data_IF_609498742547
#
_entry.id   IF_609498742547
#
_cell.length_a   1.000
_cell.length_b   1.000
_cell.length_c   1.000
_cell.angle_alpha   90.00
_cell.angle_beta   90.00
_cell.angle_gamma   90.00
#
_symmetry.space_group_name_H-M   'P 1'
#
loop_
_entity.id
_entity.type
_entity.pdbx_description
1 polymer ?
#
# COMPACT_ATOMS: atom_id res chain seq x y z
N UNK A 1 -7.38 21.53 11.89
CA UNK A 1 -7.91 21.28 10.49
C UNK A 1 -6.74 20.95 9.84
N UNK A 2 -7.06 19.74 9.12
CA UNK A 2 -5.68 19.22 8.49
C UNK A 2 -5.37 20.30 6.78
N UNK A 3 -4.28 20.58 6.34
CA UNK A 3 -4.29 21.05 5.18
C UNK A 3 -3.43 19.90 4.43
N UNK A 4 -3.74 19.77 2.75
CA UNK A 4 -3.08 19.28 2.08
C UNK A 4 -2.04 19.82 1.54
N UNK A 5 -0.82 19.45 1.20
CA UNK A 5 0.76 20.18 1.11
C UNK A 5 1.08 19.31 -0.14
N UNK A 6 0.95 19.60 -1.31
CA UNK A 6 1.87 19.04 -2.24
C UNK A 6 2.90 19.97 -2.88
N UNK A 7 3.61 19.02 -3.87
CA UNK A 7 5.03 19.85 -4.62
C UNK A 7 6.26 19.68 -3.38
N UNK A 8 5.86 19.11 -2.55
CA UNK A 8 7.32 19.06 -1.32
C UNK A 8 8.33 18.59 -1.94
N UNK A 9 9.53 18.74 -2.21
CA UNK A 9 10.63 17.97 -2.19
C UNK A 9 10.89 16.72 -1.65
N UNK A 10 10.65 15.83 -1.92
CA UNK A 10 10.86 14.41 -1.21
C UNK A 10 12.59 14.01 -1.42
N UNK A 11 13.33 14.05 0.07
CA UNK A 11 14.28 13.74 0.06
C UNK A 11 14.56 12.50 0.67
N UNK A 12 15.28 11.37 0.30
CA UNK A 12 14.99 10.01 0.94
C UNK A 12 15.97 10.40 2.31
N UNK A 13 15.81 9.31 3.43
CA UNK A 13 16.45 9.88 4.72
C UNK A 13 16.16 11.47 5.43
N UNK A 14 15.14 12.28 4.82
CA UNK A 14 15.24 13.80 5.12
C UNK A 14 14.34 13.91 5.94
N UNK A 15 14.62 15.07 6.97
CA UNK A 15 13.53 15.71 7.87
C UNK A 15 12.40 16.21 7.11
N UNK A 16 11.05 15.07 7.08
CA UNK A 16 10.41 15.46 6.41
C UNK A 16 9.28 16.69 6.78
N UNK A 17 9.36 16.54 8.13
CA UNK A 17 8.84 17.81 8.94
C UNK A 17 9.47 19.55 8.55
N UNK A 18 10.88 19.23 8.45
CA UNK A 18 11.31 20.41 8.00
C UNK A 18 11.21 20.87 6.44
N UNK A 19 11.07 19.80 5.84
CA UNK A 19 10.76 19.66 4.29
C UNK A 19 9.48 20.81 3.76
N UNK A 20 8.19 19.98 5.04
CA UNK A 20 7.20 20.79 5.13
C UNK A 20 6.89 22.33 5.52
N UNK A 21 7.78 22.77 6.94
CA UNK A 21 7.85 23.72 7.36
C UNK A 21 8.47 24.68 6.25
N UNK A 22 9.76 24.31 5.51
CA UNK A 22 10.68 24.89 4.43
C UNK A 22 9.08 25.74 3.39
N UNK A 23 8.29 24.63 2.80
CA UNK A 23 7.33 24.61 2.15
C UNK A 23 6.38 25.79 2.09
N UNK A 24 6.16 25.61 3.38
CA UNK A 24 5.23 26.19 4.41
C UNK A 24 5.37 27.63 4.54
N UNK A 25 6.73 27.54 4.36
CA UNK A 25 7.47 28.98 5.08
C UNK A 25 7.72 29.42 6.76
N UNK A 26 7.17 28.49 7.27
CA UNK A 26 6.92 28.42 8.94
C UNK A 26 7.95 27.93 9.49
N UNK A 27 8.43 28.06 11.04
CA UNK A 27 9.01 27.36 11.93
C UNK A 27 8.73 25.82 11.93
N UNK A 28 9.97 25.09 12.24
CA UNK A 28 9.41 23.74 11.87
C UNK A 28 8.14 23.26 13.53
N UNK A 29 8.17 23.86 14.59
CA UNK A 29 7.03 24.02 15.22
C UNK A 29 5.99 24.46 15.26
N UNK A 30 5.82 24.66 13.72
CA UNK A 30 4.79 25.58 13.56
C UNK A 30 3.56 24.42 12.74
N UNK A 31 4.82 23.04 12.11
CA UNK A 31 3.86 21.60 12.21
C UNK A 31 3.93 20.99 13.18
N UNK A 32 2.55 20.53 13.28
CA UNK A 32 1.93 19.53 14.47
C UNK A 32 2.26 18.41 14.25
N UNK A 33 2.17 17.87 12.96
CA UNK A 33 1.55 16.32 12.65
C UNK A 33 1.62 16.47 11.18
N UNK A 34 2.14 15.00 10.69
CA UNK A 34 2.08 15.34 8.92
C UNK A 34 2.07 13.54 8.76
N UNK A 35 1.30 13.44 7.42
CA UNK A 35 1.28 12.12 7.17
C UNK A 35 1.93 11.61 5.47
N UNK A 36 2.55 11.31 5.25
CA UNK A 36 2.85 11.06 3.58
C UNK A 36 1.66 10.13 3.18
N UNK A 37 1.24 11.03 1.82
CA UNK A 37 -0.23 10.61 1.33
C UNK A 37 0.51 9.74 -0.08
N UNK A 38 1.56 10.76 -0.52
CA UNK A 38 1.74 10.49 -1.79
C UNK A 38 3.05 10.71 -2.23
N UNK A 39 4.16 9.85 -2.67
CA UNK A 39 5.42 10.04 -3.47
C UNK A 39 5.07 9.94 -4.79
N UNK A 40 5.76 10.79 -5.53
CA UNK A 40 5.34 10.19 -6.78
C UNK A 40 7.23 11.44 -7.33
N UNK A 41 7.41 10.82 -8.42
CA UNK A 41 8.53 11.17 -9.67
C UNK A 41 7.88 12.03 -10.35
N UNK A 42 8.18 13.95 -10.74
CA UNK A 42 7.77 13.91 -12.00
C UNK A 42 9.24 14.46 -12.25
N UNK A 43 8.88 13.46 -13.94
CA UNK A 43 9.86 12.84 -14.68
C UNK A 43 9.93 14.02 -15.94
N UNK A 44 8.97 15.29 -16.04
CA UNK A 44 9.10 15.61 -17.08
C UNK A 44 9.80 17.04 -17.74
N UNK A 45 11.01 16.99 -16.58
CA UNK A 45 11.72 18.16 -16.98
C UNK A 45 13.36 16.88 -17.22
N UNK A 46 14.43 17.66 -17.60
CA UNK A 46 15.44 16.77 -17.85
C UNK A 46 16.01 16.73 -16.23
N UNK A 47 16.08 17.29 -15.36
CA UNK A 47 16.04 17.08 -14.13
C UNK A 47 15.22 16.70 -13.26
N UNK A 48 15.06 15.43 -12.85
CA UNK A 48 13.96 14.64 -12.44
C UNK A 48 14.05 15.00 -11.06
N UNK A 49 12.51 15.14 -10.52
CA UNK A 49 12.53 15.78 -9.03
C UNK A 49 11.39 14.63 -8.36
N UNK A 50 11.52 14.22 -6.87
CA UNK A 50 10.79 13.38 -6.40
C UNK A 50 10.15 14.39 -5.57
N UNK A 51 9.08 14.23 -5.41
CA UNK A 51 7.71 15.36 -5.30
C UNK A 51 6.57 14.33 -4.25
N UNK A 52 6.56 14.66 -2.89
CA UNK A 52 5.85 14.64 -1.71
C UNK A 52 4.30 15.24 -1.60
N UNK A 53 3.26 15.07 -1.29
CA UNK A 53 2.28 15.11 -1.13
C UNK A 53 2.13 15.11 0.66
N UNK A 54 1.72 15.80 1.73
CA UNK A 54 1.84 15.12 2.75
C UNK A 54 -0.11 15.87 3.08
N UNK A 55 -0.80 15.18 4.18
CA UNK A 55 -1.27 16.07 5.33
C UNK A 55 -0.54 16.45 6.07
N UNK A 56 -0.68 17.85 6.59
CA UNK A 56 -0.03 18.14 7.59
C UNK A 56 -1.22 19.36 8.48
N UNK A 57 -1.28 18.65 9.74
CA UNK A 57 -2.06 19.69 11.06
C UNK A 57 -0.91 20.92 11.23
N UNK A 58 -1.03 22.11 11.17
CA UNK A 58 -0.67 22.85 11.34
C UNK A 58 -1.19 24.03 12.79
N UNK A 59 -0.18 24.79 13.04
CA UNK A 59 -0.46 25.30 14.58
C UNK A 59 -1.71 26.97 14.01
N UNK A 60 -1.49 27.47 13.66
CA UNK A 60 -2.24 28.35 12.37
C UNK A 60 -2.84 28.02 10.97
N UNK A 61 -3.81 27.32 10.76
CA UNK A 61 -4.11 27.08 8.92
C UNK A 61 -4.76 28.08 8.60
N UNK A 62 -5.29 29.40 9.49
CA UNK A 62 -6.33 30.06 8.71
C UNK A 62 -5.14 31.33 8.22
N UNK A 63 -3.97 31.26 8.68
CA UNK A 63 -2.98 32.31 8.30
C UNK A 63 -2.10 31.35 6.97
N UNK A 64 -2.28 30.59 7.17
CA UNK A 64 -1.28 29.95 5.87
C UNK A 64 -2.46 29.74 4.72
N UNK A 65 -3.67 29.44 4.29
CA UNK A 65 -4.67 29.72 3.94
C UNK A 65 -5.07 31.03 3.29
N UNK A 66 -4.96 32.23 3.90
CA UNK A 66 -4.74 33.45 3.34
C UNK A 66 -3.78 34.09 2.83
N UNK A 67 -2.84 33.24 2.19
CA UNK A 67 -1.45 33.49 1.55
C UNK A 67 -1.34 32.65 0.67
N UNK A 68 -2.31 31.74 0.69
CA UNK A 68 -2.86 31.38 -1.63
C UNK A 68 -1.63 31.09 -1.78
N UNK A 69 -0.62 30.40 -0.96
CA UNK A 69 0.42 29.13 -1.72
C UNK A 69 0.34 28.44 -2.26
N UNK A 70 0.50 28.12 -3.37
CA UNK A 70 0.10 27.17 -4.57
C UNK A 70 0.37 25.53 -3.58
N UNK A 71 -0.23 24.79 -4.15
CA UNK A 71 0.10 23.34 -3.61
C UNK A 71 -0.69 22.63 -2.05
N UNK A 72 -1.02 24.58 -1.28
CA UNK A 72 -1.37 24.39 -0.11
C UNK A 72 -3.45 24.77 0.08
N UNK A 73 -3.76 24.07 0.55
CA UNK A 73 -5.32 23.65 0.44
C UNK A 73 -6.09 23.15 1.61
N UNK A 74 -7.20 22.91 2.35
CA UNK A 74 -7.67 22.65 3.00
C UNK A 74 -7.52 21.22 3.15
N UNK A 75 -7.69 20.08 3.74
CA UNK A 75 -7.70 18.68 3.59
C UNK A 75 -9.32 18.39 3.29
N UNK A 76 -9.85 17.86 2.61
CA UNK A 76 -11.19 17.93 2.30
C UNK A 76 -11.49 15.85 2.70
N UNK A 77 -12.67 16.07 2.96
CA UNK A 77 -13.61 14.64 2.47
C UNK A 77 -13.15 13.71 1.76
N UNK A 78 -12.44 14.23 -0.40
CA UNK A 78 -12.22 13.53 -1.28
C UNK A 78 -11.04 13.26 -0.71
N UNK A 79 -10.15 14.13 -0.02
CA UNK A 79 -8.79 13.45 0.50
C UNK A 79 -8.85 12.69 1.24
N UNK A 80 -9.56 12.43 2.33
CA UNK A 80 -9.67 11.14 2.98
C UNK A 80 -10.79 10.17 2.26
N UNK A 81 -11.10 9.91 1.62
CA UNK A 81 -11.59 9.11 1.04
C UNK A 81 -10.47 8.35 -0.17
N UNK A 82 -9.46 9.54 -0.64
CA UNK A 82 -8.55 8.93 -1.71
C UNK A 82 -7.46 8.23 -0.98
N UNK A 83 -6.91 8.86 0.12
CA UNK A 83 -5.93 8.54 0.81
C UNK A 83 -5.94 7.53 2.14
N UNK A 84 -7.01 7.70 2.71
CA UNK A 84 -7.15 6.76 3.67
C UNK A 84 -7.89 5.47 3.25
N UNK A 85 -7.59 4.74 3.71
CA UNK A 85 -8.21 2.90 3.56
C UNK A 85 -8.88 3.16 5.30
N UNK A 86 -10.36 3.62 5.35
CA UNK A 86 -11.43 3.10 5.79
C UNK A 86 -11.56 1.82 5.87
N UNK A 87 -10.75 0.91 6.50
CA UNK A 87 -11.40 -0.82 6.51
C UNK A 87 -11.91 -0.74 7.57
N UNK A 88 -12.86 -1.51 7.38
CA UNK A 88 -14.22 -1.60 8.71
C UNK A 88 -13.56 -3.27 9.42
N UNK A 89 -13.81 -2.70 10.56
CA UNK A 89 -13.18 -3.88 11.44
C UNK A 89 -13.73 -5.17 10.71
N UNK A 90 -13.23 -6.68 10.65
CA UNK A 90 -13.34 -8.00 10.23
C UNK A 90 -14.70 -8.09 11.39
N UNK A 91 -15.86 -8.44 10.19
CA UNK A 91 -17.15 -8.96 11.38
C UNK A 91 -17.31 -10.24 11.30
N UNK A 92 -17.41 -11.29 12.17
CA UNK A 92 -17.56 -12.67 11.88
C UNK A 92 -19.39 -12.94 11.14
N UNK A 93 -19.69 -13.26 10.12
CA UNK A 93 -20.76 -13.77 9.56
C UNK A 93 -21.20 -15.18 9.35
N UNK A 94 -22.14 -15.66 9.81
CA UNK A 94 -22.26 -17.02 9.56
C UNK A 94 -22.15 -18.09 10.96
N UNK A 95 -23.01 -19.24 10.63
CA UNK A 95 -22.89 -20.15 11.68
C UNK A 95 -21.75 -20.43 11.97
N UNK A 96 -21.37 -20.09 13.98
CA UNK A 96 -20.12 -20.55 14.82
C UNK A 96 -19.81 -21.87 14.21
N UNK A 97 -20.20 -22.80 13.77
CA UNK A 97 -19.88 -24.29 13.42
C UNK A 97 -19.62 -24.72 12.10
N UNK A 98 -19.59 -23.85 11.35
CA UNK A 98 -19.24 -23.66 10.14
C UNK A 98 -18.02 -23.24 9.20
N UNK A 99 -16.49 -23.40 9.19
CA UNK A 99 -15.50 -22.89 9.16
C UNK A 99 -15.76 -22.41 7.71
N UNK A 100 -15.14 -20.76 6.94
CA UNK A 100 -15.50 -20.54 5.73
C UNK A 100 -14.25 -21.48 4.84
N UNK A 101 -14.57 -21.50 3.59
CA UNK A 101 -13.85 -22.59 2.56
C UNK A 101 -12.93 -21.65 1.87
N UNK A 102 -11.72 -21.08 1.63
CA UNK A 102 -11.29 -20.70 1.05
C UNK A 102 -9.98 -21.37 0.11
N UNK A 103 -10.68 -21.63 -1.61
CA UNK A 103 -9.95 -21.98 -2.17
C UNK A 103 -9.02 -21.38 -3.10
N UNK A 104 -7.20 -21.76 -3.13
CA UNK A 104 -6.45 -20.86 -3.67
C UNK A 104 -5.91 -19.90 -2.51
N UNK A 105 -4.08 -20.07 -2.77
CA UNK A 105 -3.43 -19.63 -1.94
C UNK A 105 -2.70 -18.56 -2.46
N UNK A 106 -3.44 -17.76 -3.57
CA UNK A 106 -2.92 -16.44 -4.51
C UNK A 106 -3.38 -15.58 -3.42
N UNK A 107 -3.09 -14.26 -4.13
CA UNK A 107 -3.15 -12.66 -3.41
C UNK A 107 -4.43 -12.92 -3.06
N UNK A 108 -5.89 -12.75 -3.29
CA UNK A 108 -7.21 -12.76 -3.54
C UNK A 108 -7.73 -13.72 -2.11
N UNK A 109 -6.81 -15.16 -2.34
CA UNK A 109 -7.02 -16.08 -1.13
C UNK A 109 -6.90 -15.56 0.13
N UNK A 110 -5.40 -15.40 -0.12
CA UNK A 110 -4.70 -14.80 0.82
C UNK A 110 -5.14 -13.60 1.83
N UNK A 111 -5.82 -12.88 0.94
CA UNK A 111 -6.64 -11.50 2.21
C UNK A 111 -7.82 -11.72 2.52
N UNK A 112 -8.51 -13.02 1.45
CA UNK A 112 -9.53 -13.36 2.28
C UNK A 112 -9.63 -14.06 3.28
N UNK A 113 -8.41 -15.11 3.18
CA UNK A 113 -8.39 -15.40 4.80
C UNK A 113 -8.07 -14.80 5.91
N UNK A 114 -7.14 -14.15 5.58
CA UNK A 114 -6.48 -13.11 6.87
C UNK A 114 -7.61 -12.35 7.29
N UNK A 115 -8.34 -11.75 6.13
CA UNK A 115 -10.09 -11.06 7.03
C UNK A 115 -10.74 -11.90 7.71
N UNK A 116 -11.12 -13.14 7.31
CA UNK A 116 -11.90 -13.76 7.96
C UNK A 116 -11.28 -14.55 9.63
N UNK A 117 -10.08 -14.83 9.09
CA UNK A 117 -9.17 -14.98 10.33
C UNK A 117 -9.20 -13.93 11.33
N UNK A 118 -8.92 -12.69 11.12
CA UNK A 118 -8.80 -11.67 11.88
C UNK A 118 -10.52 -11.27 12.60
N UNK A 119 -11.12 -11.97 11.64
CA UNK A 119 -12.98 -11.76 12.33
C UNK A 119 -13.22 -13.13 13.27
N UNK A 120 -12.06 -13.75 13.99
CA UNK A 120 -12.55 -15.18 14.54
C UNK A 120 -13.17 -16.30 13.61
N UNK A 121 -13.55 -16.16 12.23
CA UNK A 121 -13.72 -17.11 11.44
C UNK A 121 -13.33 -18.61 11.46
N UNK A 122 -12.18 -18.54 11.48
CA UNK A 122 -11.17 -19.60 11.15
C UNK A 122 -11.04 -20.67 10.15
N UNK A 123 -10.96 -19.55 8.96
CA UNK A 123 -10.67 -20.27 7.81
C UNK A 123 -10.22 -21.18 7.20
N UNK A 124 -10.55 -21.96 6.29
CA UNK A 124 -9.93 -23.30 6.01
C UNK A 124 -9.08 -22.82 4.39
N UNK A 125 -7.79 -23.00 4.43
CA UNK A 125 -7.61 -22.61 3.10
C UNK A 125 -6.98 -24.13 2.38
N UNK A 126 -7.29 -23.94 1.11
CA UNK A 126 -7.33 -24.71 0.47
C UNK A 126 -6.34 -24.71 -1.14
N UNK A 127 -4.82 -25.24 -1.23
CA UNK A 127 -3.95 -24.74 -2.29
C UNK A 127 -4.09 -25.89 -2.96
N UNK A 128 -4.13 -25.85 -4.84
CA UNK A 128 -3.34 -27.56 -5.31
C UNK A 128 -1.72 -27.59 -5.30
N UNK A 129 -1.24 -26.20 -5.04
CA UNK A 129 0.02 -26.39 -5.25
C UNK A 129 0.66 -26.49 -4.18
N UNK A 130 2.11 -26.69 -3.67
CA UNK A 130 2.62 -26.55 -2.74
C UNK A 130 3.07 -25.56 -1.97
N UNK A 131 3.89 -25.45 -0.93
CA UNK A 131 4.83 -24.28 -0.11
C UNK A 131 5.55 -23.96 -1.45
N UNK A 132 5.96 -22.82 -0.97
CA UNK A 132 6.61 -21.82 -1.79
C UNK A 132 7.99 -21.75 -2.21
N UNK A 133 8.55 -22.64 -1.18
CA UNK A 133 10.55 -23.09 -1.15
C UNK A 133 9.90 -24.53 -2.10
N UNK A 134 9.49 -25.65 -2.23
CA UNK A 134 9.20 -26.43 -2.90
C UNK A 134 8.46 -25.78 -4.37
N UNK A 135 8.17 -24.79 -4.56
CA UNK A 135 7.57 -24.29 -5.68
C UNK A 135 9.04 -23.84 -6.17
N UNK A 136 9.79 -23.09 -5.39
CA UNK A 136 10.86 -21.97 -6.10
C UNK A 136 11.48 -23.06 -6.77
N UNK A 137 11.82 -24.44 -5.94
CA UNK A 137 13.01 -25.48 -6.39
C UNK A 137 12.41 -26.06 -7.59
N UNK A 138 11.04 -26.18 -7.97
CA UNK A 138 10.94 -27.42 -9.16
C UNK A 138 10.80 -26.14 -10.46
N UNK A 139 10.26 -25.34 -10.23
CA UNK A 139 10.33 -23.82 -10.97
C UNK A 139 11.92 -23.52 -11.37
N UNK A 140 12.73 -23.61 -10.93
CA UNK A 140 14.24 -23.35 -11.13
C UNK A 140 14.43 -24.28 -11.89
N UNK A 141 14.35 -25.78 -11.20
CA UNK A 141 14.85 -26.90 -11.98
C UNK A 141 14.32 -27.07 -13.35
N UNK A 142 13.14 -26.82 -13.56
CA UNK A 142 12.94 -26.57 -14.42
C UNK A 142 12.84 -25.45 -15.85
N UNK A 143 13.72 -24.18 -15.16
CA UNK A 143 14.05 -23.21 -16.13
C UNK A 143 15.62 -23.48 -16.37
N UNK A 144 16.23 -24.30 -15.44
CA UNK A 144 17.69 -24.86 -15.90
C UNK A 144 17.86 -25.54 -16.57
N UNK A 145 16.14 -27.08 -17.45
CA UNK A 145 16.27 -27.75 -17.89
C UNK A 145 16.62 -29.10 -16.89
N UNK A 146 17.04 -29.21 -15.77
CA UNK A 146 17.38 -30.20 -14.80
C UNK A 146 16.57 -30.98 -14.16
N UNK A 147 14.93 -30.70 -14.25
CA UNK A 147 14.00 -31.28 -14.29
C UNK A 147 12.44 -30.83 -15.19
N UNK A 148 11.78 -31.72 -15.55
CA UNK A 148 10.65 -31.57 -15.88
C UNK A 148 9.60 -30.49 -15.36
N UNK A 149 8.76 -30.39 -15.63
CA UNK A 149 7.72 -29.09 -15.76
C UNK A 149 6.84 -30.08 -14.49
N UNK A 150 6.92 -29.43 -13.13
CA UNK A 150 5.83 -30.12 -12.47
C UNK A 150 4.57 -29.42 -12.34
N UNK A 151 3.27 -30.18 -12.66
CA UNK A 151 2.21 -29.85 -13.08
C UNK A 151 1.56 -29.17 -11.68
N UNK A 152 1.99 -29.32 -10.27
CA UNK A 152 1.10 -29.01 -9.23
C UNK A 152 1.95 -27.79 -8.16
N UNK A 153 3.89 -27.51 -8.79
CA UNK A 153 4.20 -27.09 -8.75
C UNK A 153 4.91 -25.95 -9.48
N UNK A 154 4.42 -25.02 -9.90
CA UNK A 154 4.89 -24.10 -11.15
C UNK A 154 4.80 -22.85 -10.67
N UNK A 155 4.62 -21.89 -11.99
CA UNK A 155 4.76 -20.81 -11.92
C UNK A 155 3.38 -19.82 -11.47
N UNK A 156 2.09 -20.77 -11.68
CA UNK A 156 0.61 -20.38 -11.35
C UNK A 156 0.02 -20.60 -10.01
N UNK A 157 0.69 -22.45 -9.93
CA UNK A 157 -0.29 -22.97 -8.59
C UNK A 157 0.81 -23.05 -7.37
N UNK A 158 0.08 -22.84 -6.40
CA UNK A 158 0.40 -23.49 -4.77
C UNK A 158 1.19 -22.27 -3.69
N UNK A 159 1.49 -22.09 -2.80
CA UNK A 159 1.74 -20.50 -1.80
C UNK A 159 1.88 -19.89 -2.92
N UNK A 160 1.25 -18.51 -2.56
CA UNK A 160 1.39 -16.94 -3.08
C UNK A 160 1.16 -16.80 -4.57
N UNK A 161 0.24 -18.20 -5.15
CA UNK A 161 -0.03 -18.33 -6.61
C UNK A 161 0.81 -17.48 -7.57
N UNK A 162 0.26 -16.84 -8.44
CA UNK A 162 0.59 -16.11 -9.69
C UNK A 162 1.31 -15.33 -9.28
N UNK A 163 1.70 -14.74 -8.16
CA UNK A 163 1.86 -13.27 -7.67
C UNK A 163 3.70 -13.57 -7.04
N UNK A 164 3.56 -14.97 -6.77
CA UNK A 164 5.04 -15.22 -6.16
C UNK A 164 5.93 -14.60 -7.05
N UNK A 165 5.88 -15.00 -8.51
CA UNK A 165 6.88 -15.54 -9.66
C UNK A 165 7.11 -14.15 -10.30
N UNK A 166 5.94 -13.49 -9.89
CA UNK A 166 5.80 -12.08 -10.57
C UNK A 166 7.07 -10.47 -9.73
N UNK A 167 7.10 -9.47 -10.58
CA UNK A 167 7.87 -8.38 -10.17
C UNK A 167 6.86 -7.46 -8.88
N UNK A 168 6.10 -8.17 -8.61
CA UNK A 168 5.17 -7.51 -7.76
C UNK A 168 4.63 -5.73 -8.11
N UNK A 169 4.58 -5.51 -9.05
CA UNK A 169 3.67 -3.97 -9.82
C UNK A 169 2.00 -4.09 -9.16
N UNK A 170 1.89 -3.33 -8.36
CA UNK A 170 0.35 -3.17 -7.79
C UNK A 170 0.25 -1.99 -8.48
N UNK A 171 -0.61 -2.37 -9.85
CA UNK A 171 -1.30 -1.09 -10.63
C UNK A 171 -2.22 -0.54 -10.16
N UNK A 172 -2.64 0.43 -10.70
CA UNK A 172 -4.35 1.67 -9.99
C UNK A 172 -4.91 0.97 -10.75
N UNK A 173 -5.90 0.89 -9.82
CA UNK A 173 -7.50 0.23 -10.38
C UNK A 173 -8.42 1.88 -10.05
N UNK A 174 -9.40 1.82 -11.04
CA UNK A 174 -9.75 2.97 -11.46
C UNK A 174 -11.63 2.91 -10.42
#
# INVERSE_FOLDING_TARGET
MALLVSETPWEQDGDERRAIARRLKIGVDGVLDHVLVRKSLDARHRKQRWLAVYRVEVRDEAALLARQLNGVRPWTARDAARYTFDVDEPVRRGPPEQPPIVVGMGPAGMFAALWLAESGAEPVVLERGGPVDERVTAVNGWWRRQAPLDPEHNLVFGEGGAGTFSDGKIYTRR
#
